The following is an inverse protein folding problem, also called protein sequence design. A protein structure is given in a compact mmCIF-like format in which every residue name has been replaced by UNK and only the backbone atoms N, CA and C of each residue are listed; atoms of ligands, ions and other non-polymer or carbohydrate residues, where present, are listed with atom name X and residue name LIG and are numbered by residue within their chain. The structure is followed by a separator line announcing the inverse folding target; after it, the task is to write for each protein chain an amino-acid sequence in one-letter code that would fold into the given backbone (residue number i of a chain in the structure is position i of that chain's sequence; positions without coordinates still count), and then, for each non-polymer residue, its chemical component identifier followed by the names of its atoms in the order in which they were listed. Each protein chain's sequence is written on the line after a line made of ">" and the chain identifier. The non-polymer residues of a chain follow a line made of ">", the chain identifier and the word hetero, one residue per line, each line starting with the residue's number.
data_IF_425386774637
#
_entry.id   IF_425386774637
#
_cell.length_a   1.000
_cell.length_b   1.000
_cell.length_c   1.000
_cell.angle_alpha   90.00
_cell.angle_beta   90.00
_cell.angle_gamma   90.00
#
_symmetry.space_group_name_H-M   'P 1'
#
loop_
_entity.id
_entity.type
_entity.pdbx_description
1 polymer ?
#
# COMPACT_ATOMS: atom_id res chain seq x y z
N UNK A 1 -31.60 -4.19 4.24
CA UNK A 1 -31.04 -3.23 3.56
C UNK A 1 -29.57 -3.35 2.63
N UNK A 2 -30.14 -2.86 1.22
CA UNK A 2 -29.09 -3.45 0.37
C UNK A 2 -28.07 -1.78 0.48
N UNK A 3 -28.56 -1.13 0.99
CA UNK A 3 -27.50 0.35 0.98
C UNK A 3 -27.09 0.01 1.94
N UNK A 4 -26.98 -1.07 2.46
CA UNK A 4 -25.49 -1.14 4.00
C UNK A 4 -24.35 -2.08 3.21
N UNK A 5 -25.29 -2.86 2.06
CA UNK A 5 -23.97 -3.76 1.24
C UNK A 5 -23.33 -2.72 0.17
N UNK A 6 -23.66 -1.87 -0.36
CA UNK A 6 -23.22 -0.37 -1.27
C UNK A 6 -22.38 -0.14 -0.20
N UNK A 7 -23.09 0.38 1.14
CA UNK A 7 -22.24 1.08 1.51
C UNK A 7 -20.48 0.34 2.40
N UNK A 8 -20.74 -1.05 2.16
CA UNK A 8 -19.50 -1.61 2.72
C UNK A 8 -18.92 -1.41 1.32
N UNK A 9 -19.04 -1.86 0.37
CA UNK A 9 -18.26 -1.57 -1.00
C UNK A 9 -17.72 -0.08 -1.29
N UNK A 10 -18.53 0.99 -1.28
CA UNK A 10 -17.98 2.39 -1.06
C UNK A 10 -16.88 2.36 0.47
N UNK A 11 -16.96 1.94 1.40
CA UNK A 11 -16.16 2.36 2.16
C UNK A 11 -14.55 1.70 1.27
N UNK A 12 -14.79 0.38 1.03
CA UNK A 12 -13.56 -0.12 0.23
C UNK A 12 -12.88 0.71 -0.37
N UNK A 13 -13.56 1.10 -1.43
CA UNK A 13 -13.27 2.48 -2.63
C UNK A 13 -12.75 3.54 -1.69
N UNK A 14 -13.70 4.37 -0.71
CA UNK A 14 -13.38 5.34 -0.32
C UNK A 14 -12.02 5.50 0.64
N UNK A 15 -11.67 4.13 1.27
CA UNK A 15 -10.78 3.99 1.07
C UNK A 15 -9.26 3.91 1.06
N UNK A 16 -9.76 3.51 -0.41
CA UNK A 16 -8.38 4.07 -1.04
C UNK A 16 -7.88 5.37 -1.35
N UNK A 17 -9.16 6.04 -1.75
CA UNK A 17 -9.37 7.56 -1.82
C UNK A 17 -9.05 8.70 -0.74
N UNK A 18 -10.53 8.51 -0.12
CA UNK A 18 -10.47 9.62 0.78
C UNK A 18 -10.41 9.07 2.41
N UNK A 19 -10.52 7.92 2.80
CA UNK A 19 -11.05 7.41 3.61
C UNK A 19 -9.97 6.81 4.66
N UNK A 20 -9.09 6.85 3.66
CA UNK A 20 -7.81 6.69 4.17
C UNK A 20 -6.42 7.60 4.52
N UNK A 21 -5.32 7.22 4.51
CA UNK A 21 -4.21 8.03 4.26
C UNK A 21 -4.38 9.23 3.47
N UNK A 22 -3.75 10.53 3.47
CA UNK A 22 -3.14 11.01 2.57
C UNK A 22 -1.88 10.88 1.64
N UNK A 23 -1.75 11.56 0.75
CA UNK A 23 -0.39 10.79 0.15
C UNK A 23 0.90 11.26 0.82
N UNK A 24 1.03 12.17 1.64
CA UNK A 24 2.18 12.37 2.27
C UNK A 24 2.28 11.38 3.30
N UNK A 25 1.14 11.07 4.54
CA UNK A 25 1.26 10.09 5.49
C UNK A 25 1.20 8.67 4.87
N UNK A 26 0.95 8.18 3.91
CA UNK A 26 1.27 7.21 3.17
C UNK A 26 3.11 7.13 2.58
N UNK A 27 3.43 8.06 2.01
CA UNK A 27 4.41 8.08 1.82
C UNK A 27 5.65 7.90 2.79
N UNK A 28 4.96 8.85 3.97
CA UNK A 28 6.04 8.46 5.76
C UNK A 28 6.01 7.46 5.75
N UNK A 29 5.45 6.72 5.96
CA UNK A 29 4.83 4.82 6.60
C UNK A 29 5.91 4.36 5.60
N UNK A 30 6.18 4.13 4.25
CA UNK A 30 6.38 3.70 3.49
C UNK A 30 8.28 3.61 3.86
N UNK A 31 8.49 4.82 3.85
CA UNK A 31 9.88 5.57 4.31
C UNK A 31 10.10 5.00 5.43
N UNK A 32 9.24 4.68 6.64
CA UNK A 32 9.87 3.98 7.49
C UNK A 32 10.05 2.33 7.26
N UNK A 33 8.71 1.66 6.49
CA UNK A 33 8.91 0.70 6.48
C UNK A 33 10.48 0.25 6.36
N UNK A 34 10.12 0.71 4.63
CA UNK A 34 11.82 1.07 3.93
C UNK A 34 13.21 1.14 4.95
N UNK A 35 13.11 2.21 5.99
CA UNK A 35 14.14 2.42 6.41
C UNK A 35 14.23 0.88 7.48
N UNK A 36 12.89 0.60 8.23
CA UNK A 36 13.62 -0.73 9.13
C UNK A 36 14.05 -1.53 8.55
N UNK A 37 13.44 -2.11 7.66
CA UNK A 37 13.94 -3.13 6.44
C UNK A 37 15.33 -3.09 6.22
N UNK A 38 15.97 -1.91 5.95
CA UNK A 38 17.54 -1.34 5.25
C UNK A 38 18.25 -1.71 7.21
N UNK A 39 17.62 -1.16 7.93
CA UNK A 39 18.60 -1.21 9.18
C UNK A 39 18.52 -2.68 9.22
N UNK A 40 17.50 -3.43 9.63
CA UNK A 40 18.28 -4.86 10.08
C UNK A 40 18.74 -5.50 9.23
N UNK A 41 19.09 -5.17 7.91
CA UNK A 41 20.42 -5.76 6.96
C UNK A 41 21.10 -5.39 7.68
N UNK A 42 21.70 -4.31 8.39
CA UNK A 42 23.38 -3.86 9.00
C UNK A 42 23.18 -4.40 10.44
N UNK A 43 22.09 -4.80 11.13
CA UNK A 43 22.03 -5.06 12.14
C UNK A 43 22.85 -6.16 12.60
N UNK A 44 23.51 -7.12 14.01
CA UNK A 44 24.41 -7.49 13.97
C UNK A 44 24.01 -8.31 15.48
N UNK A 45 23.10 -9.78 15.26
CA UNK A 45 22.67 -10.04 14.05
C UNK A 45 21.47 -9.91 13.21
N UNK A 46 21.13 -9.81 12.21
CA UNK A 46 20.13 -9.51 12.07
C UNK A 46 18.86 -10.37 11.97
N UNK A 47 17.35 -10.08 11.91
CA UNK A 47 16.54 -11.02 12.10
C UNK A 47 16.32 -11.06 10.34
N UNK A 48 15.37 -12.52 10.77
CA UNK A 48 15.02 -12.98 9.63
C UNK A 48 14.20 -11.75 8.70
N UNK A 49 13.93 -11.88 7.70
CA UNK A 49 12.84 -10.86 6.93
C UNK A 49 11.64 -11.38 7.14
N UNK A 50 11.12 -12.32 7.47
CA UNK A 50 10.14 -12.52 8.03
C UNK A 50 9.71 -12.45 9.54
N UNK A 51 10.57 -12.13 10.62
CA UNK A 51 10.15 -11.55 11.61
C UNK A 51 10.15 -10.29 11.56
N UNK A 52 11.24 -9.68 11.14
CA UNK A 52 10.84 -8.18 10.97
C UNK A 52 9.51 -7.72 10.18
N UNK A 53 9.13 -8.66 9.78
CA UNK A 53 7.83 -8.20 9.05
C UNK A 53 7.08 -8.35 9.75
N UNK A 54 6.54 -9.65 10.55
CA UNK A 54 5.94 -9.64 11.46
C UNK A 54 5.59 -8.45 12.32
N UNK A 55 6.94 -8.54 13.23
CA UNK A 55 7.62 -7.34 14.07
C UNK A 55 6.68 -6.07 13.62
N UNK A 56 6.73 -5.71 12.65
CA UNK A 56 6.06 -4.42 12.09
C UNK A 56 4.46 -4.49 12.49
N UNK A 57 3.57 -6.14 12.18
CA UNK A 57 2.19 -6.22 12.08
C UNK A 57 1.79 -6.02 13.89
N UNK A 58 2.47 -5.88 14.69
CA UNK A 58 2.44 -5.74 16.09
C UNK A 58 2.81 -4.08 16.44
N UNK A 59 3.23 -3.54 15.53
CA UNK A 59 3.19 -1.84 15.74
C UNK A 59 2.31 -1.16 15.70
N UNK A 60 1.44 -0.31 16.43
CA UNK A 60 0.56 -0.07 16.62
C UNK A 60 0.36 1.34 15.21
N UNK A 61 1.85 1.93 15.04
CA UNK A 61 2.11 3.21 14.26
C UNK A 61 1.35 2.47 12.41
N UNK A 62 1.53 1.27 12.15
CA UNK A 62 1.69 0.34 10.91
C UNK A 62 0.13 -0.34 10.81
N UNK A 63 -0.59 -0.76 12.23
CA UNK A 63 -1.49 -1.39 11.57
C UNK A 63 -2.86 -0.57 11.01
N UNK A 64 -3.08 0.34 11.36
CA UNK A 64 -4.15 1.30 10.23
C UNK A 64 -3.56 1.13 8.93
N UNK A 65 -2.26 1.46 8.24
CA UNK A 65 -1.82 0.84 6.86
C UNK A 65 -2.51 -0.13 6.28
N UNK A 66 -1.66 -1.07 7.31
CA UNK A 66 -1.76 -2.59 6.81
C UNK A 66 -3.40 -2.92 6.75
N UNK A 67 -4.24 -2.41 7.09
CA UNK A 67 -5.36 -2.99 7.21
C UNK A 67 -6.09 -2.18 6.17
N UNK A 68 -5.62 -1.14 5.95
CA UNK A 68 -6.03 -0.65 4.40
C UNK A 68 -5.94 -0.22 3.32
N UNK A 69 -4.60 -1.03 3.31
CA UNK A 69 -2.99 -0.73 2.40
C UNK A 69 -2.82 -2.23 2.05
N UNK A 70 -3.42 -3.38 2.16
CA UNK A 70 -2.61 -4.54 2.23
C UNK A 70 -1.73 -4.61 1.15
N UNK A 71 -2.44 -5.00 0.35
CA UNK A 71 -1.61 -5.11 -0.86
C UNK A 71 0.04 -4.22 -1.18
N UNK A 72 -0.25 -2.96 -1.05
CA UNK A 72 1.02 -1.97 -0.67
C UNK A 72 2.11 -2.18 0.08
N UNK A 73 1.24 -2.83 1.43
CA UNK A 73 2.37 -3.26 2.58
C UNK A 73 3.04 -4.33 1.61
N UNK A 74 2.51 -5.56 1.26
CA UNK A 74 2.79 -6.52 1.18
C UNK A 74 4.13 -6.73 0.02
N UNK A 75 3.88 -5.36 -0.70
CA UNK A 75 4.58 -5.11 -2.32
C UNK A 75 6.14 -4.31 -1.41
N UNK A 76 5.65 -3.30 -0.17
CA UNK A 76 6.76 -2.72 0.01
C UNK A 76 7.69 -3.76 0.94
N UNK A 77 6.99 -4.73 1.30
CA UNK A 77 8.38 -5.62 2.25
C UNK A 77 8.17 -6.97 2.08
N UNK A 78 8.20 -6.46 0.54
CA UNK A 78 9.10 -8.35 -0.20
C UNK A 78 10.34 -7.95 -0.02
N UNK A 79 11.12 -9.57 0.32
CA UNK A 79 12.39 -9.69 0.51
C UNK A 79 13.07 -9.46 -0.85
N UNK A 80 12.77 -9.11 -2.32
CA UNK A 80 13.55 -8.44 -2.89
C UNK A 80 13.66 -7.31 -3.33
N UNK A 81 12.68 -6.63 -2.67
CA UNK A 81 13.34 -5.36 -2.50
C UNK A 81 11.58 -4.64 -3.01
N UNK A 82 11.55 -2.85 -3.01
CA UNK A 82 10.48 -2.63 -3.58
C UNK A 82 11.00 -1.13 -4.30
N UNK A 83 10.07 -1.31 -6.02
CA UNK A 83 10.72 -0.04 -6.30
C UNK A 83 9.76 0.95 -5.74
N UNK A 84 10.58 1.97 -6.03
CA UNK A 84 10.04 2.94 -5.01
C UNK A 84 9.39 4.19 -6.37
N UNK A 85 9.55 3.94 -7.52
CA UNK A 85 8.47 4.39 -8.61
C UNK A 85 7.30 4.28 -8.57
N UNK A 86 7.08 3.11 -8.31
CA UNK A 86 5.72 2.39 -8.18
C UNK A 86 4.99 3.17 -7.25
N UNK A 87 5.49 3.41 -5.81
CA UNK A 87 4.58 4.51 -4.92
C UNK A 87 4.44 5.51 -5.83
N UNK A 88 5.67 6.76 -6.32
CA UNK A 88 4.99 7.31 -6.92
C UNK A 88 4.14 7.31 -8.03
N UNK A 89 3.92 6.42 -8.51
CA UNK A 89 2.58 5.87 -9.65
C UNK A 89 1.30 6.23 -9.02
N UNK A 90 1.55 4.95 -8.00
CA UNK A 90 0.47 4.85 -7.24
C UNK A 90 -0.29 6.09 -6.56
N UNK A 91 0.11 6.74 -5.99
CA UNK A 91 -0.04 8.40 -5.34
C UNK A 91 -0.42 9.19 -6.79
N UNK A 92 0.11 9.16 -7.47
CA UNK A 92 -0.47 10.06 -8.85
C UNK A 92 -1.42 9.38 -9.49
N UNK A 93 -1.91 8.65 -9.22
CA UNK A 93 -3.15 7.59 -9.61
C UNK A 93 -3.91 8.51 -9.02
N UNK A 94 -3.94 8.30 -7.48
CA UNK A 94 -4.79 8.37 -6.58
C UNK A 94 -5.30 10.16 -6.44
N UNK A 95 -4.16 10.81 -6.17
CA UNK A 95 -4.45 12.29 -6.75
C UNK A 95 -5.18 12.70 -8.04
N UNK A 96 -5.05 11.78 -9.09
CA UNK A 96 -6.41 11.98 -10.41
C UNK A 96 -7.31 11.62 -9.70
N UNK A 97 -7.60 10.93 -8.85
CA UNK A 97 -8.93 10.68 -8.68
C UNK A 97 -9.73 11.91 -7.47
N UNK A 98 -9.03 12.02 -6.45
CA UNK A 98 -9.35 12.70 -5.51
C UNK A 98 -9.76 15.03 -6.41
N UNK A 99 -9.07 14.89 -7.17
CA UNK A 99 -9.22 16.39 -7.99
C UNK A 99 -9.76 16.42 -8.84
N UNK A 100 -10.22 15.21 -9.65
CA UNK A 100 -10.98 15.57 -10.58
C UNK A 100 -12.85 14.55 -10.14
N UNK A 101 -12.80 14.16 -8.91
CA UNK A 101 -14.33 13.72 -8.64
C UNK A 101 -14.64 13.01 -9.41
N UNK A 102 -13.94 12.32 -10.22
CA UNK A 102 -14.75 11.30 -11.59
C UNK A 102 -15.16 9.79 -10.29
N UNK A 103 -16.34 9.54 -10.97
CA UNK A 103 -16.82 7.95 -10.15
C UNK A 103 -15.24 7.02 -9.70
N UNK A 104 -14.88 6.96 -8.38
CA UNK A 104 -14.41 6.42 -7.88
C UNK A 104 -14.06 4.85 -8.07
N UNK A 105 -15.40 4.59 -8.64
CA UNK A 105 -15.34 3.15 -8.34
C UNK A 105 -14.62 2.75 -10.27
N UNK A 106 -14.86 3.55 -11.41
CA UNK A 106 -14.19 3.30 -12.62
C UNK A 106 -12.59 3.34 -12.37
N UNK A 107 -12.47 4.47 -11.63
CA UNK A 107 -11.00 4.73 -11.33
C UNK A 107 -10.30 3.89 -10.20
N UNK A 108 -10.90 3.34 -9.23
CA UNK A 108 -10.79 2.26 -8.01
C UNK A 108 -10.11 1.42 -9.05
N UNK A 109 -10.88 0.75 -9.89
CA UNK A 109 -11.07 -0.58 -11.13
C UNK A 109 -9.51 -0.53 -11.38
N UNK A 110 -9.46 0.51 -12.14
CA UNK A 110 -7.92 1.15 -13.16
C UNK A 110 -6.92 1.01 -12.43
N UNK A 111 -6.77 1.69 -11.30
CA UNK A 111 -5.43 2.16 -10.53
C UNK A 111 -5.27 0.54 -9.42
N UNK A 112 -6.35 -0.18 -9.24
CA UNK A 112 -6.02 -1.38 -8.66
C UNK A 112 -5.80 -3.03 -9.89
N UNK A 113 -5.87 -2.55 -11.25
CA UNK A 113 -5.52 -3.41 -12.15
C UNK A 113 -4.34 -3.14 -12.58
N UNK A 114 -3.84 -1.47 -12.84
CA UNK A 114 -2.91 -1.43 -12.96
C UNK A 114 -1.67 -1.52 -12.04
N UNK A 115 -1.85 -1.54 -10.84
CA UNK A 115 -1.04 -1.96 -9.68
C UNK A 115 -0.92 -3.38 -9.62
N UNK A 116 -2.35 -4.09 -9.99
CA UNK A 116 -1.99 -5.44 -9.73
C UNK A 116 -0.94 -6.34 -11.34
N UNK A 117 -0.97 -5.58 -12.07
CA UNK A 117 -0.73 -5.72 -13.18
C UNK A 117 1.26 -5.83 -13.64
N UNK A 118 1.15 -4.42 -12.69
CA UNK A 118 2.77 -4.04 -12.30
C UNK A 118 3.85 -4.78 -11.67
N UNK A 119 2.60 -5.42 -10.67
CA UNK A 119 3.28 -5.97 -9.13
C UNK A 119 3.65 -7.22 -9.47
N UNK A 120 2.91 -7.85 -10.28
CA UNK A 120 3.15 -9.49 -11.20
C UNK A 120 3.72 -9.85 -12.02
N UNK A 121 3.72 -8.95 -13.29
CA UNK A 121 3.98 -9.14 -14.09
C UNK A 121 5.72 -8.56 -13.89
N UNK A 122 6.53 -7.56 -13.11
CA UNK A 122 7.21 -7.49 -12.64
C UNK A 122 7.91 -8.77 -11.72
N UNK A 123 7.36 -9.69 -11.05
CA UNK A 123 7.76 -11.24 -10.60
C UNK A 123 8.07 -11.60 -11.54
N UNK A 124 6.84 -11.79 -12.76
CA UNK A 124 7.20 -12.54 -13.92
C UNK A 124 8.74 -12.19 -14.30
N UNK A 125 8.81 -11.65 -14.31
CA UNK A 125 10.57 -10.95 -15.03
C UNK A 125 11.42 -11.09 -14.15
N UNK A 126 11.60 -11.34 -12.95
CA UNK A 126 12.75 -12.20 -12.53
C UNK A 126 12.87 -13.59 -12.76
#
# INVERSE_FOLDING_TARGET
>A
MSSQKQKNKKVAVEDFVSDGLDNKQITEIVQDIMKILHDNKSASPPLSHTAVVYNMTQEDKFKFFIERYPMLFDMVTKEAGFDYSFLEYFLSKREVIIKKQKTSDEIHKQVGQEMFDLYYKKQENI
#
